data_IF_940878311560
#
_entry.id   IF_940878311560
#
_cell.length_a   1.000
_cell.length_b   1.000
_cell.length_c   1.000
_cell.angle_alpha   90.00
_cell.angle_beta   90.00
_cell.angle_gamma   90.00
#
_symmetry.space_group_name_H-M   'P 1'
#
loop_
_entity.id
_entity.type
_entity.pdbx_description
1 polymer ?
#
# COMPACT_ATOMS: atom_id res chain seq x y z
N UNK A 1 10.47 -24.00 9.27
CA UNK A 1 10.53 -23.93 10.01
C UNK A 1 10.52 -22.58 10.27
N UNK A 2 9.23 -22.03 10.94
CA UNK A 2 8.66 -20.87 11.19
C UNK A 2 9.82 -19.42 11.25
N UNK A 3 10.68 -20.02 11.54
CA UNK A 3 11.29 -19.05 12.48
C UNK A 3 12.78 -18.95 11.16
N UNK A 4 12.23 -19.59 10.24
CA UNK A 4 13.89 -19.33 9.40
C UNK A 4 13.79 -17.95 8.39
N UNK A 5 12.72 -17.47 8.43
CA UNK A 5 12.42 -16.07 7.84
C UNK A 5 13.34 -15.46 8.83
N UNK A 6 13.10 -15.48 10.52
CA UNK A 6 13.79 -14.54 11.35
C UNK A 6 15.80 -15.31 11.31
N UNK A 7 15.63 -15.82 10.84
CA UNK A 7 17.51 -16.13 10.70
C UNK A 7 18.35 -16.02 10.02
N UNK A 8 17.81 -14.85 8.69
CA UNK A 8 18.54 -14.57 7.64
C UNK A 8 18.76 -13.33 8.27
N UNK A 9 18.32 -12.77 9.19
CA UNK A 9 18.75 -11.65 9.69
C UNK A 9 19.09 -11.32 11.17
N UNK A 10 20.02 -10.77 11.45
CA UNK A 10 20.27 -10.58 13.00
C UNK A 10 19.78 -9.31 13.52
N UNK A 11 19.80 -9.25 14.84
CA UNK A 11 19.07 -8.39 15.36
C UNK A 11 20.20 -6.94 15.04
N UNK A 12 21.62 -6.97 15.09
CA UNK A 12 22.04 -6.17 14.51
C UNK A 12 21.80 -5.70 12.46
N UNK A 13 21.37 -6.61 12.02
CA UNK A 13 21.49 -6.21 10.68
C UNK A 13 19.89 -5.78 10.84
N UNK A 14 18.53 -5.60 11.27
CA UNK A 14 17.65 -5.40 11.38
C UNK A 14 17.77 -3.95 12.05
N UNK A 15 18.86 -3.63 12.87
CA UNK A 15 19.16 -2.46 13.29
C UNK A 15 19.41 -1.46 12.40
N UNK A 16 20.64 -1.91 11.37
CA UNK A 16 20.94 -1.11 10.58
C UNK A 16 20.20 -1.14 9.27
N UNK A 17 19.51 -2.52 9.27
CA UNK A 17 18.16 -1.33 7.84
C UNK A 17 17.23 -0.52 8.46
N UNK A 18 17.64 -0.19 9.40
CA UNK A 18 16.23 0.70 10.60
C UNK A 18 16.50 2.21 9.41
N UNK A 19 17.63 2.37 9.46
CA UNK A 19 17.64 3.50 8.35
C UNK A 19 17.57 4.07 6.93
N UNK A 20 17.39 2.70 6.32
CA UNK A 20 17.17 2.90 5.35
C UNK A 20 15.59 2.83 4.75
N UNK A 21 15.94 4.05 4.04
CA UNK A 21 14.12 4.43 3.59
C UNK A 21 13.29 3.73 2.84
N UNK A 22 11.94 3.42 2.71
CA UNK A 22 11.41 2.92 1.52
C UNK A 22 10.25 3.85 1.53
N UNK A 23 9.64 3.52 0.03
CA UNK A 23 8.84 3.91 -0.59
C UNK A 23 7.31 3.54 0.36
N UNK A 24 6.38 4.42 0.18
CA UNK A 24 5.18 3.72 0.73
C UNK A 24 4.11 4.16 -0.30
N UNK A 25 3.04 3.55 -0.88
CA UNK A 25 1.99 3.71 -1.90
C UNK A 25 1.23 3.26 -1.38
N UNK A 26 -0.07 4.68 -1.86
CA UNK A 26 -1.29 4.62 -1.40
C UNK A 26 -2.05 4.65 -2.45
N UNK A 27 -3.08 3.18 -2.97
CA UNK A 27 -3.84 2.63 -4.27
C UNK A 27 -5.22 2.96 -3.91
N UNK A 28 -5.76 3.95 -4.55
CA UNK A 28 -7.47 4.19 -4.42
C UNK A 28 -8.09 3.21 -5.05
N UNK A 29 -7.51 2.58 -5.90
CA UNK A 29 -8.56 1.65 -6.71
C UNK A 29 -8.19 1.80 -8.18
N UNK A 30 -8.93 0.41 -9.06
CA UNK A 30 -8.74 0.17 -10.11
C UNK A 30 -9.72 0.73 -11.30
N UNK A 31 -9.44 1.05 -12.25
CA UNK A 31 -10.50 1.14 -13.31
C UNK A 31 -9.92 0.53 -14.57
N UNK A 32 -11.32 0.41 -15.62
CA UNK A 32 -10.80 -0.73 -16.52
C UNK A 32 -11.49 0.60 -17.77
N UNK A 33 -10.55 0.94 -18.50
CA UNK A 33 -11.10 1.84 -19.80
C UNK A 33 -10.53 0.93 -21.24
N UNK A 34 -11.27 2.01 -22.35
CA UNK A 34 -10.57 1.43 -23.61
C UNK A 34 -9.54 1.99 -23.86
N UNK A 35 -8.71 1.61 -24.80
CA UNK A 35 -7.84 2.70 -25.29
C UNK A 35 -7.96 3.52 -25.93
N UNK A 36 -9.28 3.29 -26.88
CA UNK A 36 -9.55 4.71 -27.62
C UNK A 36 -10.22 5.92 -26.23
N UNK A 37 -10.99 5.58 -25.15
CA UNK A 37 -10.68 6.63 -24.03
C UNK A 37 -9.81 7.25 -23.32
N UNK A 38 -8.56 6.17 -22.98
CA UNK A 38 -7.33 6.30 -22.81
C UNK A 38 -6.53 7.53 -23.53
N UNK A 39 -6.83 7.37 -25.01
CA UNK A 39 -5.99 8.20 -25.81
C UNK A 39 -7.21 9.85 -26.23
N UNK A 40 -8.27 9.29 -25.43
CA UNK A 40 -8.68 10.65 -25.34
C UNK A 40 -8.82 11.47 -23.98
N UNK A 41 -8.06 11.26 -22.81
CA UNK A 41 -8.05 11.65 -21.80
C UNK A 41 -7.49 13.37 -21.77
N UNK A 42 -8.12 14.13 -20.90
CA UNK A 42 -7.75 15.25 -21.32
C UNK A 42 -8.22 15.86 -19.70
N UNK A 43 -7.48 17.62 -19.56
CA UNK A 43 -8.07 17.86 -18.12
C UNK A 43 -9.34 17.51 -18.19
N UNK A 44 -9.44 17.42 -16.79
CA UNK A 44 -11.16 17.74 -15.89
C UNK A 44 -11.79 16.26 -16.47
N UNK A 45 -11.09 15.12 -17.41
CA UNK A 45 -11.16 13.78 -17.98
C UNK A 45 -11.87 13.26 -16.21
N UNK A 46 -13.01 12.58 -15.92
CA UNK A 46 -13.63 11.93 -14.84
C UNK A 46 -13.56 10.48 -14.90
N UNK A 47 -12.65 9.82 -13.52
CA UNK A 47 -12.34 8.42 -14.37
C UNK A 47 -13.13 7.86 -12.76
N UNK A 48 -13.83 6.72 -13.30
CA UNK A 48 -14.45 5.87 -12.35
C UNK A 48 -14.05 5.24 -12.02
N UNK A 49 -13.77 4.41 -10.54
CA UNK A 49 -12.92 3.48 -10.32
C UNK A 49 -13.99 2.46 -9.88
N UNK A 50 -13.50 1.12 -9.57
CA UNK A 50 -14.58 0.28 -9.59
C UNK A 50 -14.83 0.16 -8.06
N UNK A 51 -13.72 0.41 -6.88
CA UNK A 51 -14.26 0.43 -5.68
C UNK A 51 -15.08 1.39 -5.05
N UNK A 52 -16.26 0.57 -4.29
CA UNK A 52 -17.16 1.79 -3.73
C UNK A 52 -16.71 3.14 -3.01
N UNK A 53 -17.26 4.36 -2.97
CA UNK A 53 -16.96 5.02 -2.31
C UNK A 53 -16.99 4.92 -0.96
N UNK A 54 -15.93 5.55 -0.19
CA UNK A 54 -15.58 5.44 1.16
C UNK A 54 -14.92 3.93 1.39
N UNK A 55 -14.65 3.21 0.70
CA UNK A 55 -13.85 2.14 0.82
C UNK A 55 -12.55 2.26 1.43
N UNK A 56 -11.73 1.87 2.00
CA UNK A 56 -10.27 1.99 2.69
C UNK A 56 -9.31 1.73 1.32
N UNK A 57 -8.51 2.27 1.62
CA UNK A 57 -6.83 2.34 0.31
C UNK A 57 -6.28 1.30 0.83
N UNK A 58 -5.62 0.70 -0.14
CA UNK A 58 -4.71 0.27 0.09
C UNK A 58 -3.13 0.61 -0.09
N UNK A 59 -2.55 0.30 1.28
CA UNK A 59 -1.06 0.76 1.68
C UNK A 59 -0.20 -0.12 1.08
N UNK A 60 0.86 -0.31 0.54
CA UNK A 60 1.88 -0.59 0.16
C UNK A 60 3.11 -0.25 -0.01
N UNK A 61 4.18 -1.17 0.02
CA UNK A 61 5.33 -0.64 0.06
C UNK A 61 6.36 -1.23 -0.43
N UNK A 62 6.99 -1.30 -1.18
CA UNK A 62 7.57 -1.75 -2.57
C UNK A 62 6.85 -3.19 -2.54
N UNK A 63 5.58 -2.48 -3.28
CA UNK A 63 4.96 -3.30 -4.17
C UNK A 63 4.26 -4.64 -3.22
N UNK A 64 4.37 -4.72 -1.98
CA UNK A 64 3.88 -5.84 -1.08
C UNK A 64 2.60 -4.72 -0.43
N UNK A 65 0.96 -5.15 -0.35
CA UNK A 65 0.48 -4.96 0.31
C UNK A 65 0.41 -5.12 2.35
N UNK A 66 0.84 -3.79 2.82
CA UNK A 66 0.93 -4.15 3.91
C UNK A 66 -0.16 -3.38 5.17
N UNK A 67 -1.44 -2.82 4.65
CA UNK A 67 -2.15 -2.05 5.33
C UNK A 67 -2.85 -2.25 4.76
N UNK A 68 -4.49 -1.19 5.07
CA UNK A 68 -5.43 -0.69 4.93
C UNK A 68 -5.25 0.83 5.65
N UNK A 69 -6.40 1.62 4.71
CA UNK A 69 -6.83 3.13 5.65
C UNK A 69 -7.30 4.04 4.46
N UNK A 70 -7.59 5.04 5.58
CA UNK A 70 -8.16 5.91 4.99
C UNK A 70 -7.73 7.24 4.92
N UNK A 71 -7.70 8.08 4.08
CA UNK A 71 -7.09 9.45 3.88
C UNK A 71 -7.74 10.64 4.80
N UNK A 72 -6.75 11.02 5.57
CA UNK A 72 -6.89 12.17 6.51
C UNK A 72 -6.41 13.98 6.22
N UNK A 73 -6.94 14.76 6.71
CA UNK A 73 -5.75 15.79 6.39
C UNK A 73 -5.42 16.77 7.62
N UNK A 74 -4.21 16.70 7.76
CA UNK A 74 -3.29 17.51 8.76
C UNK A 74 -2.45 18.26 8.44
N UNK A 75 -2.99 19.77 9.02
CA UNK A 75 -2.47 20.98 8.68
C UNK A 75 -2.31 20.80 6.76
N UNK A 76 -2.93 20.70 6.08
CA UNK A 76 -3.08 21.35 4.94
C UNK A 76 -2.10 20.05 4.23
N UNK A 77 -1.85 19.21 5.09
CA UNK A 77 -0.94 17.92 4.34
C UNK A 77 -2.03 16.70 4.18
N UNK A 78 -1.90 16.10 3.39
CA UNK A 78 -2.29 14.60 3.02
C UNK A 78 -1.94 13.71 3.61
N UNK A 79 -2.61 13.13 4.30
CA UNK A 79 -2.17 11.64 5.34
C UNK A 79 -2.79 10.81 5.50
N UNK A 80 -2.57 9.11 5.52
CA UNK A 80 -3.31 8.00 5.66
C UNK A 80 -3.01 7.56 7.04
N UNK A 81 -4.61 7.60 7.39
CA UNK A 81 -4.33 6.68 8.81
C UNK A 81 -4.58 4.86 8.89
N UNK A 82 -4.06 4.69 9.59
CA UNK A 82 -3.98 3.19 9.02
C UNK A 82 -5.34 2.29 9.58
N UNK A 83 -6.52 1.84 9.23
CA UNK A 83 -7.35 1.25 9.66
C UNK A 83 -7.28 -0.61 9.94
N UNK A 84 -6.27 -1.35 9.48
CA UNK A 84 -5.85 -2.62 8.88
C UNK A 84 -4.75 -3.18 8.81
N UNK A 85 -3.90 -3.39 9.34
CA UNK A 85 -2.12 -4.16 9.52
C UNK A 85 -2.65 -5.57 8.28
N UNK A 86 -2.22 -5.92 7.39
CA UNK A 86 -2.22 -6.63 7.03
C UNK A 86 -1.05 -8.03 7.56
N UNK A 87 -1.63 -8.87 7.74
CA UNK A 87 -0.95 -10.07 8.35
C UNK A 87 0.39 -10.23 7.01
N UNK A 88 1.57 -10.40 7.98
CA UNK A 88 2.98 -10.65 6.95
C UNK A 88 2.71 -12.24 6.20
N UNK A 89 3.44 -12.18 5.21
CA UNK A 89 3.41 -13.55 4.06
C UNK A 89 3.92 -14.79 5.28
N UNK A 90 4.95 -14.40 5.82
CA UNK A 90 5.80 -15.50 6.54
C UNK A 90 4.99 -15.72 8.05
N UNK A 91 4.32 -15.00 8.25
CA UNK A 91 3.00 -15.52 9.54
C UNK A 91 1.91 -16.62 8.87
N UNK A 92 1.62 -16.14 8.01
CA UNK A 92 0.97 -17.32 7.26
C UNK A 92 1.51 -18.71 7.03
N UNK A 93 2.90 -18.57 6.33
CA UNK A 93 2.88 -19.70 6.02
C UNK A 93 3.68 -20.69 7.20
N UNK A 94 3.86 -19.91 8.10
CA UNK A 94 4.08 -20.45 9.70
C UNK A 94 3.12 -21.26 10.45
N UNK A 95 1.35 -20.89 10.11
CA UNK A 95 0.93 -21.54 10.45
C UNK A 95 0.48 -23.05 9.76
#
# INVERSE_FOLDING_TARGET
>A
MSSSSNSLFSSADLQALGDVSCSVDVWLGTARISVRDCLHMKRHTIIRLEESAGSDMQVVVNGVLVAHGEVVIIDDSTAVRLTEIAAPPSAETSA
#
